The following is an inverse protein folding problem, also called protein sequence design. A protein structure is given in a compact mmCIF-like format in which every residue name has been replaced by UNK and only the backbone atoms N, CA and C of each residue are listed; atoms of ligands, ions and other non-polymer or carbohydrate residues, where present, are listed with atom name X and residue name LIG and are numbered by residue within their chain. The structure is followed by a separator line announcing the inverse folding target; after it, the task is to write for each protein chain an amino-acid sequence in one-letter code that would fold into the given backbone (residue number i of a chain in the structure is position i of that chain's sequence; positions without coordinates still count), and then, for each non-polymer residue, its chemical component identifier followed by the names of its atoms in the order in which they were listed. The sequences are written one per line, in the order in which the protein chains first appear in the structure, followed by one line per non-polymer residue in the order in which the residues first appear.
data_IF_409049104709
#
_entry.id   IF_409049104709
#
_cell.length_a   1.000
_cell.length_b   1.000
_cell.length_c   1.000
_cell.angle_alpha   90.00
_cell.angle_beta   90.00
_cell.angle_gamma   90.00
#
_symmetry.space_group_name_H-M   'P 1'
#
loop_
_entity.id
_entity.type
_entity.pdbx_description
1 polymer ?
#
# COMPACT_ATOMS: atom_id res chain seq x y z
N UNK A 1 -50.27 -11.38 -28.52
CA UNK A 1 -49.51 -10.88 -29.51
C UNK A 1 -48.46 -9.81 -28.20
N UNK A 2 -48.36 -10.11 -26.86
CA UNK A 2 -48.01 -9.67 -25.77
C UNK A 2 -46.20 -10.27 -25.57
N UNK A 3 -46.17 -11.49 -24.89
CA UNK A 3 -45.10 -12.29 -25.39
C UNK A 3 -44.55 -12.16 -26.35
N UNK A 4 -44.92 -12.01 -27.96
CA UNK A 4 -43.92 -11.97 -29.06
C UNK A 4 -43.23 -10.62 -28.96
N UNK A 5 -44.07 -9.77 -28.76
CA UNK A 5 -43.61 -8.16 -28.72
C UNK A 5 -42.34 -8.21 -27.14
N UNK A 6 -42.15 -9.02 -26.36
CA UNK A 6 -41.30 -9.28 -25.49
C UNK A 6 -40.16 -10.11 -25.60
N UNK A 7 -40.38 -11.45 -26.08
CA UNK A 7 -39.64 -12.35 -26.69
C UNK A 7 -39.10 -12.63 -27.96
N UNK A 8 -39.41 -11.57 -28.86
CA UNK A 8 -39.36 -12.08 -30.38
C UNK A 8 -40.00 -12.98 -31.02
N UNK A 9 -40.44 -13.29 -32.21
CA UNK A 9 -41.14 -13.91 -33.12
C UNK A 9 -40.72 -15.24 -33.29
N UNK A 10 -41.33 -16.40 -32.24
CA UNK A 10 -40.79 -17.91 -32.23
C UNK A 10 -41.08 -18.41 -33.23
N UNK A 11 -41.52 -18.13 -34.58
CA UNK A 11 -41.53 -18.79 -35.96
C UNK A 11 -39.78 -18.21 -36.53
N UNK A 12 -38.94 -17.66 -36.04
CA UNK A 12 -37.47 -17.10 -36.43
C UNK A 12 -36.83 -17.98 -35.78
N UNK A 13 -36.21 -18.97 -36.42
CA UNK A 13 -35.46 -20.32 -35.65
C UNK A 13 -34.23 -19.32 -34.54
N UNK A 14 -33.62 -18.17 -34.75
CA UNK A 14 -32.68 -18.12 -33.82
C UNK A 14 -33.23 -17.63 -32.20
N UNK A 15 -34.38 -17.24 -32.51
CA UNK A 15 -35.46 -16.31 -31.45
C UNK A 15 -35.79 -18.10 -30.28
N UNK A 16 -36.61 -18.51 -31.78
CA UNK A 16 -36.61 -20.14 -30.91
C UNK A 16 -35.77 -21.27 -30.13
N UNK A 17 -34.46 -21.05 -30.42
CA UNK A 17 -33.29 -21.61 -30.01
C UNK A 17 -33.04 -20.94 -29.06
N UNK A 18 -33.11 -19.69 -28.98
CA UNK A 18 -32.96 -18.56 -27.90
C UNK A 18 -33.61 -18.90 -26.70
N UNK A 19 -35.29 -18.85 -27.11
CA UNK A 19 -36.14 -19.10 -26.01
C UNK A 19 -35.85 -20.43 -25.58
N UNK A 20 -35.69 -21.56 -26.28
CA UNK A 20 -35.31 -22.62 -25.66
C UNK A 20 -34.29 -22.86 -24.38
N UNK A 21 -33.30 -22.60 -25.00
CA UNK A 21 -32.35 -22.33 -24.32
C UNK A 21 -32.29 -21.73 -22.69
N UNK A 22 -32.97 -20.15 -22.43
CA UNK A 22 -33.26 -19.91 -21.60
C UNK A 22 -34.24 -20.47 -20.54
N UNK A 23 -35.33 -21.23 -21.19
CA UNK A 23 -35.99 -22.22 -20.45
C UNK A 23 -35.61 -23.35 -20.14
N UNK A 24 -34.54 -23.86 -20.76
CA UNK A 24 -33.90 -24.90 -20.02
C UNK A 24 -32.74 -24.69 -18.76
N UNK A 25 -32.20 -23.07 -19.33
CA UNK A 25 -31.01 -23.12 -17.98
C UNK A 25 -32.01 -22.36 -16.92
N UNK A 26 -32.93 -21.76 -17.15
CA UNK A 26 -33.90 -21.60 -15.76
C UNK A 26 -34.76 -22.72 -14.76
N UNK A 27 -34.88 -23.59 -15.56
CA UNK A 27 -35.41 -24.83 -14.97
C UNK A 27 -34.32 -25.65 -14.84
N UNK A 28 -33.31 -25.61 -15.01
CA UNK A 28 -31.70 -25.92 -15.11
C UNK A 28 -31.37 -25.26 -12.90
N UNK A 29 -31.87 -23.94 -13.13
CA UNK A 29 -31.39 -23.27 -12.28
C UNK A 29 -32.40 -23.52 -10.97
N UNK A 30 -33.41 -23.27 -11.13
CA UNK A 30 -34.33 -23.44 -10.39
C UNK A 30 -34.57 -25.46 -9.70
N UNK A 31 -34.39 -26.31 -10.64
CA UNK A 31 -34.06 -27.57 -10.15
C UNK A 31 -32.30 -27.53 -9.00
N UNK A 32 -31.36 -26.95 -9.59
CA UNK A 32 -30.50 -26.66 -8.71
C UNK A 32 -30.51 -25.59 -7.56
N UNK A 33 -31.65 -24.65 -7.23
CA UNK A 33 -31.96 -24.07 -6.09
C UNK A 33 -32.75 -24.84 -4.77
N UNK A 34 -33.82 -25.90 -5.93
CA UNK A 34 -34.96 -26.49 -4.68
C UNK A 34 -33.59 -27.89 -4.17
N UNK A 35 -32.72 -28.61 -4.95
CA UNK A 35 -31.82 -29.70 -4.29
C UNK A 35 -31.07 -28.52 -3.30
N UNK A 36 -30.21 -27.55 -3.43
CA UNK A 36 -29.95 -26.83 -2.05
C UNK A 36 -30.96 -26.94 -1.41
N UNK A 37 -31.47 -26.51 -1.40
CA UNK A 37 -32.75 -25.94 -0.41
C UNK A 37 -33.33 -27.27 0.59
N UNK A 38 -33.34 -28.35 -0.11
CA UNK A 38 -33.40 -29.81 0.38
C UNK A 38 -32.63 -30.66 1.32
N UNK A 39 -31.17 -29.54 1.53
CA UNK A 39 -29.89 -29.97 1.97
C UNK A 39 -29.97 -30.23 3.51
N UNK A 40 -29.90 -30.92 4.17
CA UNK A 40 -29.69 -30.68 5.86
C UNK A 40 -29.57 -29.00 6.20
N UNK A 41 -29.93 -28.81 7.00
CA UNK A 41 -29.32 -27.21 7.56
C UNK A 41 -27.87 -27.15 8.08
N UNK A 42 -27.19 -28.42 8.84
CA UNK A 42 -25.69 -28.06 8.94
C UNK A 42 -24.50 -28.33 7.76
N UNK A 43 -25.51 -28.82 6.61
CA UNK A 43 -24.66 -29.05 5.17
C UNK A 43 -24.26 -27.21 4.67
N UNK A 44 -25.73 -26.40 5.08
CA UNK A 44 -26.03 -24.95 4.21
C UNK A 44 -25.30 -24.43 4.80
N UNK A 45 -25.25 -24.34 6.49
CA UNK A 45 -24.48 -23.82 7.34
C UNK A 45 -22.83 -23.38 7.14
N UNK A 46 -21.95 -24.84 6.88
CA UNK A 46 -20.85 -25.49 6.76
C UNK A 46 -20.08 -25.02 5.10
N UNK A 47 -21.39 -25.17 3.73
CA UNK A 47 -21.47 -24.16 2.68
C UNK A 47 -21.61 -22.81 2.74
N UNK A 48 -22.25 -22.27 3.53
CA UNK A 48 -22.26 -20.47 3.65
C UNK A 48 -20.91 -20.42 4.33
N UNK A 49 -20.46 -20.94 5.99
CA UNK A 49 -18.93 -20.75 5.78
C UNK A 49 -17.74 -21.02 5.33
N UNK A 50 -17.62 -21.63 4.37
CA UNK A 50 -16.84 -21.60 2.98
C UNK A 50 -16.96 -20.72 2.25
N UNK A 51 -17.92 -20.56 1.68
CA UNK A 51 -18.09 -18.76 1.10
C UNK A 51 -17.73 -17.75 1.56
N UNK A 52 -17.63 -17.76 3.12
CA UNK A 52 -17.15 -16.25 4.12
C UNK A 52 -15.88 -16.67 4.27
N UNK A 53 -15.15 -17.74 4.33
CA UNK A 53 -13.55 -17.87 4.17
C UNK A 53 -13.25 -17.52 3.00
N UNK A 54 -13.48 -18.40 1.92
CA UNK A 54 -12.78 -17.84 0.52
C UNK A 54 -12.77 -16.24 -0.17
N UNK A 55 -14.15 -15.59 0.54
CA UNK A 55 -14.29 -14.42 0.45
C UNK A 55 -13.19 -13.55 1.18
N UNK A 56 -12.87 -13.92 2.28
CA UNK A 56 -11.97 -13.31 3.29
C UNK A 56 -10.37 -13.24 2.69
N UNK A 57 -10.43 -14.78 2.38
CA UNK A 57 -9.18 -15.16 1.62
C UNK A 57 -8.70 -14.07 0.77
N UNK A 58 -9.36 -14.35 -0.29
CA UNK A 58 -9.53 -13.08 -1.38
C UNK A 58 -9.13 -11.51 -1.11
N UNK A 59 -9.84 -11.41 -0.20
CA UNK A 59 -9.44 -9.80 0.50
C UNK A 59 -8.35 -9.94 1.19
N UNK A 60 -7.89 -10.53 1.98
CA UNK A 60 -6.20 -10.32 2.45
C UNK A 60 -5.39 -10.99 1.15
N UNK A 61 -5.53 -11.36 0.21
CA UNK A 61 -4.65 -11.64 -0.51
C UNK A 61 -4.58 -9.98 -1.49
N UNK A 62 -6.19 -9.73 -1.47
CA UNK A 62 -5.80 -7.61 -2.05
C UNK A 62 -5.33 -7.01 -1.18
N UNK A 63 -4.99 -7.04 0.26
CA UNK A 63 -4.65 -6.41 1.20
C UNK A 63 -3.03 -6.73 1.25
N UNK A 64 -2.89 -7.91 1.06
CA UNK A 64 -1.55 -8.54 1.13
C UNK A 64 -0.47 -7.50 -0.30
N UNK A 65 -1.88 -7.78 -1.59
CA UNK A 65 -0.96 -7.01 -2.67
C UNK A 65 -0.85 -5.63 -2.35
N UNK A 66 -1.46 -4.61 -1.92
CA UNK A 66 -1.61 -3.50 -1.77
C UNK A 66 -0.57 -3.30 -0.89
N UNK A 67 -0.60 -3.87 0.61
CA UNK A 67 0.52 -3.68 1.12
C UNK A 67 1.79 -3.54 0.49
N UNK A 68 2.26 -4.64 -0.29
CA UNK A 68 3.27 -4.83 -1.17
C UNK A 68 3.92 -3.98 -2.10
N UNK A 69 2.63 -3.52 -2.50
CA UNK A 69 2.99 -1.81 -3.15
C UNK A 69 3.09 -1.06 -2.71
N UNK A 70 2.44 -0.50 -1.71
CA UNK A 70 2.86 1.03 -0.68
C UNK A 70 4.12 0.16 -0.29
N UNK A 71 4.74 -0.58 0.08
CA UNK A 71 6.00 -0.78 1.07
C UNK A 71 6.64 -0.89 -0.44
N UNK A 72 6.30 -1.09 -1.71
CA UNK A 72 7.76 -1.04 -2.87
C UNK A 72 7.83 0.51 -3.15
N UNK A 73 6.59 1.05 -2.86
CA UNK A 73 6.46 2.71 -3.20
C UNK A 73 7.55 3.47 -2.00
N UNK A 74 7.17 3.22 -0.90
CA UNK A 74 7.67 3.65 0.05
C UNK A 74 9.30 3.27 -0.04
N UNK A 75 9.47 2.01 0.33
CA UNK A 75 11.23 1.59 -0.49
C UNK A 75 11.54 2.82 -1.74
N UNK A 76 10.61 2.63 -3.16
CA UNK A 76 11.39 3.41 -3.76
C UNK A 76 11.24 5.04 -3.50
N UNK A 77 10.58 5.27 -2.79
CA UNK A 77 10.80 6.51 -1.89
C UNK A 77 12.04 6.85 -1.12
N UNK A 78 12.11 5.75 -0.45
CA UNK A 78 13.59 6.04 0.76
C UNK A 78 14.50 5.10 0.23
N UNK A 79 14.87 4.14 -0.67
CA UNK A 79 15.99 3.67 -1.04
C UNK A 79 16.70 4.00 -2.15
N UNK A 80 16.99 5.34 -2.29
CA UNK A 80 17.94 5.69 -3.37
C UNK A 80 18.46 7.01 -2.98
N UNK A 81 19.42 7.40 -2.07
CA UNK A 81 19.81 9.30 -2.60
C UNK A 81 20.02 10.16 -1.04
N UNK A 82 19.69 9.53 0.20
CA UNK A 82 19.39 10.96 0.94
C UNK A 82 20.26 10.48 2.59
N UNK A 83 21.31 9.28 2.40
CA UNK A 83 21.87 9.24 3.49
C UNK A 83 23.36 10.63 3.38
N UNK A 84 23.11 11.51 3.59
CA UNK A 84 24.30 12.87 3.64
C UNK A 84 24.96 13.62 5.03
N UNK A 85 26.29 13.57 4.80
CA UNK A 85 26.62 14.03 6.15
C UNK A 85 26.37 15.36 6.42
N UNK A 86 26.42 15.87 7.87
CA UNK A 86 25.65 17.35 7.69
C UNK A 86 26.08 18.67 7.04
N UNK A 87 27.53 18.58 6.57
CA UNK A 87 28.15 19.45 5.38
C UNK A 87 27.66 19.34 4.37
N UNK A 88 26.92 18.15 3.96
CA UNK A 88 26.59 17.91 2.54
C UNK A 88 25.40 18.29 2.44
N UNK A 89 24.48 17.90 3.31
CA UNK A 89 23.21 18.30 3.25
C UNK A 89 22.97 20.16 3.69
N UNK A 90 23.81 20.58 3.80
CA UNK A 90 23.33 22.35 4.56
C UNK A 90 23.64 22.86 3.17
N UNK A 91 24.74 22.30 2.34
CA UNK A 91 25.36 23.32 1.01
C UNK A 91 24.11 22.89 0.02
N UNK A 92 23.31 21.56 -0.14
CA UNK A 92 22.24 21.43 -0.61
C UNK A 92 21.50 22.00 -0.78
N UNK A 93 21.07 22.79 0.88
CA UNK A 93 20.14 23.31 1.03
C UNK A 93 20.00 24.69 1.38
N UNK A 94 21.59 25.39 1.01
CA UNK A 94 21.58 26.70 1.38
C UNK A 94 21.53 26.99 3.10
N UNK A 95 21.82 25.51 3.76
CA UNK A 95 21.91 25.79 5.70
C UNK A 95 23.20 26.93 6.04
N UNK A 96 23.17 27.10 7.12
CA UNK A 96 24.46 26.95 7.87
C UNK A 96 25.54 26.36 7.98
N UNK A 97 26.62 26.65 7.33
CA UNK A 97 27.74 25.59 7.19
C UNK A 97 29.06 25.58 8.13
N UNK A 98 28.65 26.72 9.63
CA UNK A 98 29.46 26.71 10.53
C UNK A 98 29.47 25.00 11.00
N UNK A 99 31.22 25.11 11.26
CA UNK A 99 31.47 23.65 11.90
C UNK A 99 30.89 23.28 13.20
N UNK A 100 31.00 24.18 14.09
CA UNK A 100 30.05 24.32 15.63
C UNK A 100 28.38 23.77 15.72
N UNK A 101 27.74 24.48 14.19
CA UNK A 101 26.92 24.28 14.20
C UNK A 101 26.47 22.82 13.77
N UNK A 102 27.16 22.78 12.72
CA UNK A 102 26.73 21.50 11.92
C UNK A 102 27.32 20.20 12.96
N UNK A 103 28.48 20.24 14.13
CA UNK A 103 28.39 19.48 14.82
C UNK A 103 27.44 19.44 15.84
N UNK A 104 26.67 19.72 16.16
CA UNK A 104 25.51 19.95 17.19
C UNK A 104 24.31 19.88 16.31
N UNK A 105 24.48 19.39 15.05
CA UNK A 105 23.27 19.25 13.72
C UNK A 105 23.50 17.92 14.23
N UNK A 106 24.71 17.29 13.53
CA UNK A 106 24.82 15.72 13.75
C UNK A 106 24.84 14.93 15.34
N UNK A 107 24.77 15.63 16.14
CA UNK A 107 24.59 15.21 17.54
C UNK A 107 22.81 15.28 17.54
N UNK A 108 22.16 15.85 17.60
CA UNK A 108 20.51 16.20 17.10
C UNK A 108 20.32 14.96 16.07
N UNK A 109 21.03 15.14 14.93
CA UNK A 109 20.15 13.51 14.37
C UNK A 109 20.87 12.44 14.64
N UNK A 110 22.05 12.27 15.05
CA UNK A 110 22.17 10.74 15.78
C UNK A 110 21.04 10.54 17.11
N UNK A 111 20.73 11.35 17.80
CA UNK A 111 19.70 11.17 18.49
C UNK A 111 18.41 10.76 18.17
N UNK A 112 18.17 11.36 17.39
CA UNK A 112 16.94 11.25 16.17
C UNK A 112 16.55 9.66 15.54
N UNK A 113 17.78 9.57 15.07
CA UNK A 113 18.02 7.90 14.64
C UNK A 113 17.97 7.01 15.81
N UNK A 114 18.92 7.39 17.10
CA UNK A 114 18.63 6.43 18.44
C UNK A 114 17.18 5.97 18.47
N UNK A 115 15.76 7.32 18.70
CA UNK A 115 15.33 7.15 19.03
C UNK A 115 14.09 6.00 18.44
N UNK A 116 14.64 6.10 17.07
CA UNK A 116 13.88 4.87 15.89
C UNK A 116 14.57 4.21 15.88
N UNK A 117 15.56 3.20 16.75
CA UNK A 117 16.28 2.29 16.55
C UNK A 117 17.51 2.20 15.48
N UNK A 118 17.85 2.97 14.91
CA UNK A 118 18.82 2.86 13.85
C UNK A 118 20.55 3.67 14.28
N UNK A 119 21.19 3.12 13.50
CA UNK A 119 22.90 4.07 14.00
C UNK A 119 23.30 4.71 12.68
N UNK A 120 24.02 5.80 12.81
CA UNK A 120 24.56 6.65 11.83
C UNK A 120 25.22 6.24 10.76
N UNK A 121 25.34 6.30 9.47
CA UNK A 121 26.39 5.80 8.47
C UNK A 121 27.72 6.55 8.77
N UNK A 122 28.30 5.89 7.72
CA UNK A 122 29.61 6.44 7.71
C UNK A 122 29.90 6.77 6.25
N UNK A 123 30.66 7.69 6.01
CA UNK A 123 31.73 7.97 4.57
C UNK A 123 32.84 9.20 4.65
N UNK A 124 33.48 9.16 3.78
CA UNK A 124 35.04 9.15 3.88
C UNK A 124 35.11 10.58 3.19
N UNK A 125 35.07 11.66 3.78
CA UNK A 125 35.26 13.26 3.61
C UNK A 125 36.96 14.00 3.15
N UNK A 126 36.80 14.07 1.78
CA UNK A 126 38.46 14.52 1.18
C UNK A 126 38.86 15.56 2.55
N UNK A 127 38.24 16.81 3.29
CA UNK A 127 38.62 17.35 4.01
C UNK A 127 38.65 17.37 5.66
N UNK A 128 37.79 16.07 5.81
CA UNK A 128 37.63 16.00 7.28
C UNK A 128 37.88 14.33 7.86
N UNK A 129 38.05 13.74 6.83
CA UNK A 129 38.35 12.04 7.35
C UNK A 129 37.11 11.52 7.10
N UNK A 130 36.62 10.27 7.48
CA UNK A 130 36.00 9.57 8.50
C UNK A 130 34.62 10.36 8.88
N UNK A 131 33.29 10.87 8.09
CA UNK A 131 32.15 12.01 9.20
C UNK A 131 31.09 10.66 9.35
N UNK A 132 30.08 11.02 9.82
CA UNK A 132 28.46 10.11 9.87
C UNK A 132 27.60 10.48 8.74
N UNK A 133 27.09 9.96 8.30
CA UNK A 133 25.58 10.27 7.79
C UNK A 133 25.02 9.78 8.46
N UNK A 134 23.60 10.64 7.68
CA UNK A 134 22.22 10.51 8.10
C UNK A 134 21.30 10.85 7.15
N UNK A 135 19.74 9.75 7.35
CA UNK A 135 19.05 9.99 6.19
C UNK A 135 18.55 11.22 6.65
N UNK A 136 18.24 11.67 5.50
CA UNK A 136 17.51 13.20 4.96
C UNK A 136 16.25 13.96 5.90
N UNK A 137 15.37 12.70 6.17
CA UNK A 137 14.55 13.53 7.27
C UNK A 137 14.91 13.47 8.75
N UNK A 138 16.15 13.24 9.17
CA UNK A 138 16.33 12.96 10.51
C UNK A 138 17.46 14.38 10.62
N UNK A 139 18.28 14.57 9.31
CA UNK A 139 18.89 15.76 9.21
C UNK A 139 17.65 17.01 9.62
N UNK A 140 16.83 17.36 8.28
CA UNK A 140 15.96 18.27 8.33
C UNK A 140 15.12 18.35 10.06
N UNK A 141 14.58 17.17 10.62
CA UNK A 141 14.41 17.46 12.20
C UNK A 141 15.43 18.15 12.93
N UNK A 142 16.79 17.59 12.81
CA UNK A 142 17.61 18.04 13.20
C UNK A 142 18.00 19.86 13.34
N UNK A 143 18.00 20.25 12.06
CA UNK A 143 18.18 21.49 11.71
C UNK A 143 16.93 22.59 12.11
N UNK A 144 15.66 21.77 11.89
CA UNK A 144 14.41 22.55 12.33
C UNK A 144 14.49 22.71 13.58
N UNK A 145 14.85 21.53 14.53
CA UNK A 145 15.08 21.84 16.02
C UNK A 145 15.74 22.73 16.24
N UNK A 146 17.33 23.11 15.92
CA UNK A 146 17.90 23.47 16.61
C UNK A 146 17.88 24.93 16.03
N UNK A 147 17.21 25.10 14.22
CA UNK A 147 16.73 26.72 14.00
C UNK A 147 15.90 27.65 15.28
N UNK A 148 14.57 26.32 15.67
CA UNK A 148 13.58 27.12 16.54
C UNK A 148 14.81 27.42 18.16
N UNK A 149 15.15 26.32 18.60
CA UNK A 149 16.04 26.61 19.82
C UNK A 149 17.05 27.75 19.88
N UNK A 150 17.40 28.22 18.43
CA UNK A 150 18.07 29.42 18.78
C UNK A 150 17.20 30.59 17.93
N UNK A 151 16.29 30.79 18.02
CA UNK A 151 15.09 31.94 17.26
C UNK A 151 14.64 32.17 16.51
N UNK A 152 15.51 31.26 15.72
CA UNK A 152 15.09 31.94 14.13
C UNK A 152 14.49 30.67 13.63
N UNK A 153 13.13 31.16 13.85
CA UNK A 153 11.80 30.67 12.33
C UNK A 153 12.23 30.68 11.26
N UNK A 154 11.82 29.20 10.91
CA UNK A 154 12.12 28.83 9.11
C UNK A 154 12.50 30.03 8.10
#
# INVERSE_FOLDING_TARGET
AYLVAMNGDPNKPQVAAAQSYFAERTRQAETTETSLASLPEWVQQQMATLVQVGRLEVEQQRQAGQLREVSARVEALEGAHDWFSALGYAKLHDLPTAQGYLRRVGIAAGRVLRETGSAPGKTQHPAYGTVNTYPAWALERAFAGIAVAAGRTA
#
